data_IF_736679278406
#
_entry.id   IF_736679278406
#
_cell.length_a   1.000
_cell.length_b   1.000
_cell.length_c   1.000
_cell.angle_alpha   90.00
_cell.angle_beta   90.00
_cell.angle_gamma   90.00
#
_symmetry.space_group_name_H-M   'P 1'
#
loop_
_entity.id
_entity.type
_entity.pdbx_description
1 polymer ?
#
# COMPACT_ATOMS: atom_id res chain seq x y z
N UNK A 1 13.63 -0.70 -25.51
CA UNK A 1 15.03 0.36 -25.45
C UNK A 1 15.36 1.17 -25.02
N UNK A 2 14.59 2.24 -25.12
CA UNK A 2 14.57 3.16 -24.60
C UNK A 2 14.90 3.37 -22.58
N UNK A 3 13.95 2.59 -21.94
CA UNK A 3 13.37 2.42 -20.76
C UNK A 3 14.58 1.78 -20.30
N UNK A 4 14.52 0.73 -20.71
CA UNK A 4 15.72 -0.77 -20.01
C UNK A 4 17.06 -0.21 -20.24
N UNK A 5 17.58 0.49 -21.27
CA UNK A 5 18.79 1.31 -20.58
C UNK A 5 19.15 2.39 -19.66
N UNK A 6 17.49 2.39 -19.36
CA UNK A 6 17.34 3.65 -17.88
C UNK A 6 17.64 2.47 -16.72
N UNK A 7 16.52 1.69 -16.69
CA UNK A 7 16.81 0.89 -15.57
C UNK A 7 17.52 0.68 -15.49
N UNK A 8 18.58 -0.26 -16.33
CA UNK A 8 19.59 -0.88 -16.34
C UNK A 8 20.77 0.36 -15.54
N UNK A 9 20.71 1.49 -16.05
CA UNK A 9 22.12 2.14 -15.67
C UNK A 9 21.38 3.13 -14.49
N UNK A 10 19.74 3.19 -13.57
CA UNK A 10 19.89 3.51 -12.19
C UNK A 10 19.64 2.44 -11.56
N UNK A 11 19.75 0.82 -11.94
CA UNK A 11 20.33 0.33 -10.68
C UNK A 11 21.50 -0.19 -10.46
N UNK A 12 22.48 0.35 -11.56
CA UNK A 12 23.65 -0.22 -11.32
C UNK A 12 24.47 1.01 -10.25
N UNK A 13 24.01 2.86 -10.74
CA UNK A 13 24.23 3.60 -9.56
C UNK A 13 23.66 3.62 -8.70
N UNK A 14 22.50 3.04 -7.95
CA UNK A 14 21.85 2.50 -6.98
C UNK A 14 23.09 1.38 -6.31
N UNK A 15 23.80 0.01 -7.27
CA UNK A 15 24.59 -0.71 -6.18
C UNK A 15 25.91 -0.26 -6.33
N UNK A 16 26.47 0.98 -6.76
CA UNK A 16 27.53 1.42 -6.46
C UNK A 16 27.07 2.47 -5.39
N UNK A 17 26.24 2.40 -4.97
CA UNK A 17 26.38 3.41 -3.79
C UNK A 17 26.72 3.23 -2.26
N UNK A 18 27.71 3.82 -1.56
CA UNK A 18 27.73 3.37 0.05
C UNK A 18 27.83 4.67 0.69
N UNK A 19 26.48 5.15 0.27
CA UNK A 19 26.08 6.47 1.48
C UNK A 19 24.75 5.97 2.11
N UNK A 20 24.80 5.20 3.17
CA UNK A 20 23.63 4.90 3.72
C UNK A 20 22.49 5.72 4.13
N UNK A 21 22.64 6.98 3.80
CA UNK A 21 21.17 8.47 4.07
C UNK A 21 20.73 8.24 2.68
N UNK A 22 21.67 8.19 2.09
CA UNK A 22 20.72 8.35 0.17
C UNK A 22 20.31 7.01 -0.21
N UNK A 23 21.05 5.64 0.49
CA UNK A 23 20.30 4.27 -0.04
C UNK A 23 18.88 4.76 1.01
N UNK A 24 18.85 5.48 2.21
CA UNK A 24 17.93 5.16 2.67
C UNK A 24 16.87 6.10 2.35
N UNK A 25 16.62 7.31 1.97
CA UNK A 25 16.03 8.29 0.91
C UNK A 25 15.12 7.36 -0.61
N UNK A 26 16.12 6.77 -0.97
CA UNK A 26 15.78 6.11 -2.24
C UNK A 26 14.74 4.82 -1.97
N UNK A 27 15.13 3.84 -0.77
CA UNK A 27 14.26 3.27 -0.18
C UNK A 27 13.05 3.95 0.01
N UNK A 28 12.99 4.73 0.96
CA UNK A 28 11.32 5.78 1.27
C UNK A 28 10.91 5.80 0.10
N UNK A 29 11.45 6.54 -1.14
CA UNK A 29 10.89 6.82 -2.70
C UNK A 29 10.43 5.77 -3.00
N UNK A 30 11.21 4.52 -3.19
CA UNK A 30 11.17 3.51 -3.56
C UNK A 30 9.34 2.69 -2.66
N UNK A 31 9.26 2.96 -0.99
CA UNK A 31 8.09 2.89 -0.82
C UNK A 31 7.25 3.83 -0.79
N UNK A 32 7.78 5.17 -0.64
CA UNK A 32 6.37 5.98 -1.26
C UNK A 32 5.34 5.79 -2.56
N UNK A 33 5.79 5.77 -3.56
CA UNK A 33 5.31 5.17 -4.78
C UNK A 33 4.45 4.02 -5.06
N UNK A 34 4.75 3.25 -3.70
CA UNK A 34 4.05 2.20 -3.90
C UNK A 34 2.63 2.29 -2.86
N UNK A 35 2.82 3.23 -1.99
CA UNK A 35 1.36 3.93 -1.20
C UNK A 35 0.24 4.52 -2.06
N UNK A 36 -0.87 3.23 -1.95
CA UNK A 36 -1.86 3.91 -2.38
C UNK A 36 -3.19 4.20 -1.59
N UNK A 37 -2.91 4.16 -0.24
CA UNK A 37 -4.17 5.61 0.47
C UNK A 37 -3.46 5.10 2.23
N UNK A 38 -4.43 5.45 2.81
CA UNK A 38 -4.00 6.10 4.08
C UNK A 38 -5.26 4.94 4.82
N UNK A 39 -5.13 4.06 6.01
CA UNK A 39 -6.04 3.32 7.17
C UNK A 39 -6.54 4.80 7.61
N UNK A 40 -7.51 3.47 8.69
CA UNK A 40 -8.74 4.75 9.44
C UNK A 40 -7.62 5.57 10.50
N UNK A 41 -6.35 5.13 11.06
CA UNK A 41 -5.72 5.80 11.59
C UNK A 41 -4.97 6.84 11.24
N UNK A 42 -4.64 7.01 9.95
CA UNK A 42 -4.03 7.47 8.96
C UNK A 42 -2.40 7.18 8.40
N UNK A 43 -1.93 5.88 8.90
CA UNK A 43 -1.12 4.91 8.41
C UNK A 43 -1.15 4.93 6.77
N UNK A 44 0.01 4.50 6.59
CA UNK A 44 -0.24 4.76 4.77
C UNK A 44 -0.07 3.35 4.71
N UNK A 45 -0.91 3.02 3.26
CA UNK A 45 -1.23 1.47 2.67
C UNK A 45 -0.65 1.36 1.40
N UNK A 46 0.86 0.22 1.29
CA UNK A 46 0.38 0.00 0.40
C UNK A 46 -0.17 -1.21 -0.76
N UNK A 47 0.26 -1.06 -2.09
CA UNK A 47 -0.32 -1.74 -2.92
C UNK A 47 -0.41 -3.39 -2.64
N UNK A 48 0.67 -3.78 -2.11
CA UNK A 48 0.69 -5.67 -1.46
C UNK A 48 -0.15 -5.44 -0.03
N UNK A 49 -0.27 -4.63 1.03
CA UNK A 49 -1.25 -4.10 2.26
C UNK A 49 -2.41 -4.54 1.68
N UNK A 50 -2.79 -3.37 0.57
CA UNK A 50 -4.35 -3.51 0.04
C UNK A 50 -5.12 -4.61 -0.21
N UNK A 51 -4.03 -5.24 -1.16
CA UNK A 51 -4.35 -6.52 -1.96
C UNK A 51 -4.51 -7.59 -0.67
N UNK A 52 -3.48 -7.61 0.64
CA UNK A 52 -3.64 -8.86 1.71
C UNK A 52 -5.01 -8.15 2.30
N UNK A 53 -5.36 -6.93 2.18
CA UNK A 53 -6.25 -6.88 3.82
C UNK A 53 -7.60 -7.35 2.57
N UNK A 54 -7.83 -7.32 1.77
CA UNK A 54 -8.74 -7.21 0.43
C UNK A 54 -8.71 -8.88 0.30
N UNK A 55 -7.98 -9.06 0.18
CA UNK A 55 -7.98 -11.20 0.07
C UNK A 55 -8.24 -11.71 1.31
N UNK A 56 -8.03 -11.42 2.58
CA UNK A 56 -8.29 -11.55 3.86
C UNK A 56 -10.00 -11.67 4.31
N UNK A 57 -10.46 -10.02 3.82
CA UNK A 57 -11.98 -9.60 3.87
C UNK A 57 -12.44 -10.84 2.98
N UNK A 58 -12.52 -10.89 2.05
CA UNK A 58 -12.90 -12.33 0.66
C UNK A 58 -12.87 -13.43 1.67
N UNK A 59 -12.16 -14.04 2.04
CA UNK A 59 -11.36 -15.02 3.21
C UNK A 59 -12.63 -15.65 4.16
N UNK A 60 -12.56 -13.92 4.91
CA UNK A 60 -13.43 -14.03 6.41
C UNK A 60 -15.04 -14.15 5.82
N UNK A 61 -15.37 -13.29 4.18
CA UNK A 61 -16.68 -13.28 3.93
C UNK A 61 -17.41 -14.56 4.11
N UNK A 62 -16.43 -15.33 3.04
CA UNK A 62 -16.60 -16.97 2.89
C UNK A 62 -17.01 -17.95 3.81
N UNK A 63 -16.16 -17.59 5.13
CA UNK A 63 -16.17 -18.30 6.07
C UNK A 63 -17.37 -17.77 7.04
N UNK A 64 -18.03 -17.19 6.71
CA UNK A 64 -19.51 -16.25 7.29
C UNK A 64 -18.76 -15.21 8.95
N UNK A 65 -17.05 -15.08 8.74
CA UNK A 65 -16.84 -14.54 10.29
C UNK A 65 -16.52 -12.66 9.58
N UNK A 66 -16.79 -12.50 8.45
CA UNK A 66 -17.00 -10.69 8.02
C UNK A 66 -17.62 -10.36 8.70
N UNK A 67 -18.06 -9.15 9.59
CA UNK A 67 -19.12 -8.46 10.17
C UNK A 67 -18.92 -7.12 9.15
N UNK A 68 -20.41 -7.28 8.08
CA UNK A 68 -20.66 -6.43 7.39
C UNK A 68 -22.15 -5.47 7.79
N UNK A 69 -22.38 -4.09 6.91
CA UNK A 69 -23.32 -3.42 7.14
C UNK A 69 -24.05 -2.98 6.24
N UNK A 70 -25.07 -2.80 6.59
CA UNK A 70 -25.95 -2.28 4.95
C UNK A 70 -25.66 -0.72 4.88
N UNK A 71 -26.37 -0.22 3.80
CA UNK A 71 -25.98 1.22 3.61
C UNK A 71 -27.22 1.79 4.51
N UNK A 72 -27.67 1.69 5.30
CA UNK A 72 -28.37 2.14 6.54
C UNK A 72 -27.59 1.97 7.94
N UNK A 73 -27.58 0.92 7.80
CA UNK A 73 -26.65 0.71 8.94
C UNK A 73 -25.20 1.61 9.21
N UNK A 74 -24.42 1.68 8.00
CA UNK A 74 -22.99 2.52 7.93
C UNK A 74 -23.75 3.89 8.20
N UNK A 75 -24.74 4.35 7.65
CA UNK A 75 -25.50 5.80 7.97
C UNK A 75 -25.78 6.21 9.19
N UNK A 76 -26.45 5.45 10.39
CA UNK A 76 -26.86 5.17 11.38
C UNK A 76 -25.57 5.49 12.22
N UNK A 77 -24.67 4.81 12.02
CA UNK A 77 -22.95 4.81 12.45
C UNK A 77 -22.32 6.35 12.62
N UNK A 78 -22.29 6.71 11.23
CA UNK A 78 -21.52 7.99 10.87
C UNK A 78 -22.77 9.21 10.76
N UNK A 79 -23.77 9.50 11.14
CA UNK A 79 -24.29 10.48 10.90
C UNK A 79 -25.50 10.56 12.52
N UNK A 80 -25.50 9.24 13.20
CA UNK A 80 -25.85 9.36 14.54
C UNK A 80 -27.53 9.50 14.72
N UNK A 81 -28.36 9.61 13.08
CA UNK A 81 -29.85 9.68 12.82
C UNK A 81 -30.66 7.72 12.61
#
# INVERSE_FOLDING_TARGET
MKSEKLKINVAQRILNLSNDKLLKKISDILDEENIIGYDGEGNPVSHEEYISDIKSALKQFKEGTLETYTSDEVRQRILGK
#
